data_IF_063578642355
#
_entry.id   IF_063578642355
#
_cell.length_a   1.000
_cell.length_b   1.000
_cell.length_c   1.000
_cell.angle_alpha   90.00
_cell.angle_beta   90.00
_cell.angle_gamma   90.00
#
_symmetry.space_group_name_H-M   'P 1'
#
loop_
_entity.id
_entity.type
_entity.pdbx_description
1 polymer ?
#
# COMPACT_ATOMS: atom_id res chain seq x y z
N UNK A 1 17.72 11.49 -28.10
CA UNK A 1 18.57 12.74 -27.54
C UNK A 1 17.75 13.67 -26.12
N UNK A 2 18.47 13.64 -25.48
CA UNK A 2 18.90 14.49 -23.81
C UNK A 2 17.87 13.81 -23.24
N UNK A 3 18.91 13.31 -22.05
CA UNK A 3 18.67 12.95 -20.56
C UNK A 3 19.02 14.07 -20.12
N UNK A 4 18.10 14.89 -19.76
CA UNK A 4 18.16 15.61 -18.14
C UNK A 4 18.36 14.93 -16.86
N UNK A 5 19.67 15.30 -16.53
CA UNK A 5 20.54 15.31 -15.36
C UNK A 5 20.04 16.37 -14.63
N UNK A 6 19.45 16.68 -13.55
CA UNK A 6 19.44 17.58 -12.03
C UNK A 6 19.70 17.15 -11.03
N UNK A 7 21.49 17.92 -11.13
CA UNK A 7 22.35 17.82 -9.48
C UNK A 7 21.80 18.51 -8.42
N UNK A 8 22.01 18.20 -7.14
CA UNK A 8 21.81 19.66 -6.04
C UNK A 8 23.25 19.53 -5.67
N UNK A 9 23.76 20.70 -5.81
CA UNK A 9 24.84 21.50 -4.33
C UNK A 9 25.08 21.00 -3.34
N UNK A 10 26.03 20.76 -3.31
CA UNK A 10 26.44 20.43 -1.62
C UNK A 10 26.89 21.73 -1.12
N UNK A 11 26.72 22.27 0.43
CA UNK A 11 27.88 23.02 1.06
C UNK A 11 28.32 22.82 2.50
N UNK A 12 29.48 22.38 1.96
CA UNK A 12 30.45 22.64 3.20
C UNK A 12 30.43 23.87 4.20
N UNK A 13 30.33 23.91 4.77
CA UNK A 13 31.33 24.60 5.61
C UNK A 13 32.24 24.10 7.29
N UNK A 14 33.43 24.15 7.36
CA UNK A 14 34.32 23.61 8.42
C UNK A 14 34.57 24.77 8.78
N UNK A 15 34.54 25.40 10.25
CA UNK A 15 35.69 25.72 10.81
C UNK A 15 35.25 25.66 12.56
N UNK A 16 36.32 25.17 12.83
CA UNK A 16 37.07 25.31 14.66
C UNK A 16 37.71 26.14 14.74
N UNK A 17 37.42 26.49 16.15
CA UNK A 17 38.77 26.17 16.77
C UNK A 17 39.19 25.91 18.42
N UNK A 18 39.64 25.39 18.63
CA UNK A 18 40.58 24.80 20.03
C UNK A 18 39.80 25.93 21.36
N UNK A 19 39.83 25.52 22.54
CA UNK A 19 40.18 25.74 23.62
C UNK A 19 39.74 24.79 24.91
N UNK A 20 41.10 24.30 25.22
CA UNK A 20 41.49 23.77 26.42
C UNK A 20 41.11 24.03 28.16
N UNK A 21 40.36 23.17 28.01
CA UNK A 21 41.08 23.26 30.06
C UNK A 21 40.20 21.98 30.49
N UNK A 22 40.93 20.52 31.01
CA UNK A 22 40.81 19.73 32.29
C UNK A 22 41.05 20.08 33.38
N UNK A 23 40.84 18.90 34.19
CA UNK A 23 39.56 18.13 34.43
C UNK A 23 39.25 18.17 36.01
N UNK A 24 38.16 17.52 36.46
CA UNK A 24 37.59 17.69 37.54
C UNK A 24 37.14 16.01 38.17
N UNK A 25 37.27 15.36 38.56
CA UNK A 25 36.58 14.20 39.14
C UNK A 25 35.57 13.66 39.50
N UNK A 26 35.34 12.83 39.13
CA UNK A 26 33.91 12.17 39.14
C UNK A 26 33.04 12.09 41.09
N UNK A 27 31.83 11.12 40.40
CA UNK A 27 32.08 9.44 40.46
C UNK A 27 30.75 9.04 39.91
N UNK A 28 30.97 7.85 39.48
CA UNK A 28 30.41 6.33 39.30
C UNK A 28 29.17 6.34 39.60
N UNK A 29 28.27 5.48 38.59
CA UNK A 29 27.67 4.56 38.40
C UNK A 29 26.01 5.05 38.13
N UNK A 30 25.95 4.11 37.07
CA UNK A 30 24.80 3.44 36.39
C UNK A 30 23.74 3.86 35.69
N UNK A 31 23.57 4.05 34.72
CA UNK A 31 22.59 3.37 34.30
C UNK A 31 22.38 3.77 32.67
N UNK A 32 23.10 2.91 31.97
CA UNK A 32 22.73 2.24 30.45
C UNK A 32 21.53 1.05 30.06
N UNK A 33 20.52 1.81 30.62
CA UNK A 33 19.47 0.44 29.92
C UNK A 33 17.82 1.56 29.59
N UNK A 34 17.99 2.14 28.83
CA UNK A 34 16.68 2.60 29.06
C UNK A 34 16.52 3.57 27.61
N UNK A 35 17.25 2.40 26.75
CA UNK A 35 17.20 3.15 24.98
C UNK A 35 16.56 2.51 24.28
N UNK A 36 16.39 1.23 24.45
CA UNK A 36 16.11 -0.42 24.02
C UNK A 36 14.36 -0.06 24.04
N UNK A 37 13.87 -0.02 24.80
CA UNK A 37 12.34 0.60 25.08
C UNK A 37 11.26 1.32 24.64
N UNK A 38 12.18 2.53 24.24
CA UNK A 38 11.39 3.85 23.64
C UNK A 38 11.30 3.41 21.83
N UNK A 39 11.82 2.78 21.33
CA UNK A 39 11.49 2.13 19.52
C UNK A 39 10.93 0.75 19.65
N UNK A 40 10.77 0.50 20.57
CA UNK A 40 9.63 -1.38 20.50
C UNK A 40 8.56 -0.58 20.76
N UNK A 41 8.07 0.11 21.86
CA UNK A 41 6.84 0.69 22.44
C UNK A 41 6.22 1.86 21.23
N UNK A 42 7.43 2.51 20.37
CA UNK A 42 6.71 3.57 19.27
C UNK A 42 6.12 2.80 18.12
N UNK A 43 6.53 1.24 18.12
CA UNK A 43 5.87 0.65 16.77
C UNK A 43 4.87 -0.07 17.04
N UNK A 44 4.45 -0.02 18.57
CA UNK A 44 3.18 -0.77 18.80
C UNK A 44 2.30 -0.07 19.17
N UNK A 45 2.88 1.73 19.33
CA UNK A 45 1.73 2.36 19.60
C UNK A 45 0.88 2.88 18.35
N UNK A 46 1.75 2.93 17.57
CA UNK A 46 1.43 3.42 15.48
C UNK A 46 0.54 2.18 15.17
N UNK A 47 0.96 0.98 15.64
CA UNK A 47 -0.07 -0.16 15.15
C UNK A 47 -1.48 0.29 15.79
N UNK A 48 -1.63 0.28 17.19
CA UNK A 48 -2.46 0.45 17.80
C UNK A 48 -3.68 1.23 17.54
N UNK A 49 -3.28 2.40 17.03
CA UNK A 49 -3.94 3.57 16.25
C UNK A 49 -4.22 3.26 15.17
N UNK A 50 -3.62 2.26 13.84
CA UNK A 50 -4.13 1.60 12.45
C UNK A 50 -5.23 0.76 12.83
N UNK A 51 -4.86 0.27 13.64
CA UNK A 51 -6.12 -0.95 14.16
C UNK A 51 -7.39 -0.22 14.77
N UNK A 52 -7.17 0.98 15.33
CA UNK A 52 -8.42 1.69 16.10
C UNK A 52 -8.94 2.57 15.36
N UNK A 53 -7.75 2.88 14.06
CA UNK A 53 -8.80 3.45 13.16
C UNK A 53 -9.39 2.95 11.91
N UNK A 54 -9.16 1.70 11.55
CA UNK A 54 -9.62 0.99 10.49
C UNK A 54 -11.29 0.19 10.97
N UNK A 55 -10.81 0.05 12.54
CA UNK A 55 -12.23 -0.60 13.13
C UNK A 55 -13.36 0.57 13.26
N UNK A 56 -12.92 1.73 13.33
CA UNK A 56 -13.91 3.15 12.97
C UNK A 56 -14.32 3.39 11.80
N UNK A 57 -13.31 3.53 11.15
CA UNK A 57 -13.61 3.96 9.57
C UNK A 57 -14.21 3.03 8.76
N UNK A 58 -14.13 1.53 9.38
CA UNK A 58 -15.05 0.72 8.27
C UNK A 58 -16.76 0.98 9.23
N UNK A 59 -16.96 0.83 10.20
CA UNK A 59 -18.41 1.43 11.25
C UNK A 59 -19.04 2.40 11.15
N UNK A 60 -18.28 3.71 10.80
CA UNK A 60 -18.71 5.14 11.41
C UNK A 60 -18.30 5.86 9.97
N UNK A 61 -17.47 5.20 9.36
CA UNK A 61 -17.15 6.09 7.65
C UNK A 61 -15.69 6.95 8.26
N UNK A 62 -15.00 7.39 7.45
CA UNK A 62 -13.78 8.39 7.68
C UNK A 62 -14.09 9.21 8.23
N UNK A 63 -15.29 10.41 7.77
CA UNK A 63 -15.60 11.72 7.88
C UNK A 63 -16.32 11.61 9.36
N UNK A 64 -16.88 11.07 9.63
CA UNK A 64 -17.37 10.96 10.83
C UNK A 64 -17.19 9.98 12.46
N UNK A 65 -15.31 9.42 11.86
CA UNK A 65 -14.59 9.53 12.81
C UNK A 65 -13.81 10.61 13.12
N UNK A 66 -14.06 11.41 14.51
CA UNK A 66 -12.90 11.76 14.72
C UNK A 66 -11.42 11.49 15.29
N UNK A 67 -10.26 12.10 15.18
CA UNK A 67 -8.87 11.86 15.50
C UNK A 67 -8.81 11.57 17.47
N UNK A 68 -9.88 12.04 17.99
CA UNK A 68 -9.78 11.93 19.21
C UNK A 68 -10.34 10.53 19.85
N UNK A 69 -11.45 10.04 18.93
CA UNK A 69 -11.91 8.77 19.38
C UNK A 69 -10.83 7.57 18.78
N UNK A 70 -10.56 8.07 17.71
CA UNK A 70 -9.11 6.70 17.75
C UNK A 70 -8.02 6.92 18.40
N UNK A 71 -7.88 8.12 18.87
CA UNK A 71 -6.75 8.31 20.19
C UNK A 71 -7.31 7.28 21.60
N UNK A 72 -8.26 7.66 22.15
CA UNK A 72 -9.06 6.59 23.10
C UNK A 72 -8.94 5.12 22.66
N UNK A 73 -9.59 4.69 21.42
CA UNK A 73 -9.64 3.64 21.37
C UNK A 73 -8.30 2.92 21.39
N UNK A 74 -7.01 3.73 20.76
CA UNK A 74 -5.84 3.17 20.55
C UNK A 74 -4.98 3.03 21.88
N UNK A 75 -5.99 3.64 23.12
CA UNK A 75 -4.86 3.97 24.03
C UNK A 75 -3.69 4.72 24.35
N UNK A 76 -3.79 5.73 23.69
CA UNK A 76 -2.88 6.52 23.24
C UNK A 76 -3.22 8.29 23.49
N UNK A 77 -1.90 8.79 23.94
CA UNK A 77 -2.27 10.65 23.86
C UNK A 77 -2.29 10.86 22.71
N UNK A 78 -3.63 12.16 22.15
CA UNK A 78 -4.24 12.43 21.37
C UNK A 78 -2.81 13.13 20.47
N UNK A 79 -1.95 13.63 21.08
CA UNK A 79 -0.60 14.21 20.81
C UNK A 79 0.48 13.57 20.25
N UNK A 80 0.49 11.94 20.15
CA UNK A 80 1.38 11.16 20.16
C UNK A 80 0.35 10.65 18.81
N UNK A 81 -0.93 10.59 18.58
CA UNK A 81 -1.51 10.32 17.34
C UNK A 81 -1.08 11.10 16.23
N UNK A 82 -0.90 12.80 16.47
CA UNK A 82 -0.78 13.52 15.62
C UNK A 82 0.79 13.38 15.36
N UNK A 83 1.67 12.99 16.17
CA UNK A 83 2.96 12.22 15.83
C UNK A 83 3.27 11.77 14.93
N UNK A 84 2.92 10.62 15.35
CA UNK A 84 2.70 9.74 13.73
C UNK A 84 1.94 9.84 12.60
N UNK A 85 0.56 10.48 13.01
CA UNK A 85 -0.33 11.26 11.66
C UNK A 85 -0.59 12.37 11.61
N UNK A 86 -0.02 13.34 11.12
CA UNK A 86 -0.01 14.67 10.98
C UNK A 86 -2.01 15.21 10.74
N UNK A 87 -2.62 14.15 9.50
CA UNK A 87 -3.16 14.75 9.15
C UNK A 87 -4.58 13.16 9.36
N UNK A 88 -5.85 13.28 9.38
CA UNK A 88 -6.29 11.80 9.82
C UNK A 88 -6.11 11.52 8.30
N UNK A 89 -6.12 12.01 7.01
CA UNK A 89 -6.09 11.50 5.80
C UNK A 89 -4.51 10.67 5.43
N UNK A 90 -3.87 11.36 6.57
CA UNK A 90 -2.83 10.57 6.12
C UNK A 90 -2.38 9.24 6.71
N UNK A 91 -3.39 9.20 7.92
CA UNK A 91 -3.52 7.87 8.63
C UNK A 91 -4.72 6.57 7.57
N UNK A 92 -5.65 7.47 7.12
CA UNK A 92 -6.17 6.46 6.10
C UNK A 92 -5.13 6.08 5.03
N UNK A 93 -4.76 7.27 4.30
CA UNK A 93 -3.77 6.69 3.51
C UNK A 93 -2.70 5.38 3.34
N UNK A 94 -2.36 5.56 5.37
CA UNK A 94 -1.55 4.67 5.67
C UNK A 94 -1.89 3.33 5.56
N UNK A 95 -3.07 3.26 6.36
CA UNK A 95 -3.86 2.07 6.03
C UNK A 95 -3.91 1.53 4.88
N UNK A 96 -4.63 2.07 3.52
CA UNK A 96 -4.18 1.51 2.51
C UNK A 96 -2.59 0.96 2.22
N UNK A 97 -2.12 1.89 2.20
CA UNK A 97 -0.81 1.55 1.60
C UNK A 97 0.04 0.06 2.43
N UNK A 98 -0.72 0.02 3.57
CA UNK A 98 0.71 -0.83 4.54
C UNK A 98 -0.76 -2.15 5.06
N UNK A 99 -2.08 -2.18 4.74
CA UNK A 99 -2.97 -3.21 4.81
C UNK A 99 -3.74 -3.94 3.43
N UNK A 100 -3.83 -2.47 2.76
CA UNK A 100 -3.96 -3.48 1.45
C UNK A 100 -2.90 -4.22 1.03
N UNK A 101 -2.90 -5.65 0.37
CA UNK A 101 -2.31 -6.33 -0.17
C UNK A 101 -1.41 -5.99 -1.65
N UNK A 102 -2.34 -4.98 -2.15
CA UNK A 102 -1.73 -4.30 -3.41
C UNK A 102 -0.35 -3.83 -3.24
N UNK A 103 0.36 -4.70 -2.40
CA UNK A 103 2.27 -3.58 -2.61
C UNK A 103 2.36 -4.26 -4.00
N UNK A 104 3.38 -3.25 -4.89
CA UNK A 104 3.51 -3.56 -6.13
C UNK A 104 4.36 -5.03 -5.48
N UNK A 105 3.84 -5.77 -6.37
CA UNK A 105 4.76 -7.53 -6.83
C UNK A 105 6.12 -7.10 -7.15
N UNK A 106 7.00 -6.90 -6.26
CA UNK A 106 8.74 -6.88 -6.32
C UNK A 106 9.15 -7.98 -7.99
N UNK A 107 8.31 -8.74 -7.94
CA UNK A 107 8.78 -9.99 -8.40
C UNK A 107 7.59 -10.90 -9.15
N UNK A 108 7.43 -11.26 -10.59
CA UNK A 108 6.52 -11.91 -11.18
C UNK A 108 6.82 -13.51 -10.92
N UNK A 109 8.15 -14.21 -10.59
CA UNK A 109 8.75 -14.99 -10.43
C UNK A 109 7.68 -15.41 -9.22
N UNK A 110 7.55 -17.25 -9.27
CA UNK A 110 6.46 -18.06 -8.77
C UNK A 110 5.02 -17.78 -9.07
N UNK A 111 4.76 -16.48 -9.89
CA UNK A 111 3.26 -16.08 -10.47
C UNK A 111 3.09 -16.44 -12.10
N UNK A 112 4.22 -16.03 -12.78
CA UNK A 112 4.29 -16.04 -13.98
C UNK A 112 4.98 -17.79 -14.63
N UNK A 113 3.71 -18.60 -15.52
CA UNK A 113 3.99 -19.71 -15.95
C UNK A 113 4.19 -19.17 -17.12
N UNK A 114 5.16 -19.88 -17.98
CA UNK A 114 5.28 -20.09 -19.38
C UNK A 114 4.41 -21.13 -20.23
N UNK A 115 3.19 -20.76 -21.05
CA UNK A 115 2.38 -21.12 -21.78
C UNK A 115 0.70 -21.33 -21.02
N UNK A 116 0.61 -20.83 -19.28
CA UNK A 116 -0.40 -20.93 -18.67
C UNK A 116 -0.76 -19.40 -18.39
N UNK A 117 -0.93 -18.84 -19.55
CA UNK A 117 -1.78 -17.38 -19.48
C UNK A 117 -2.65 -17.19 -18.04
N UNK A 118 -3.73 -18.18 -18.53
CA UNK A 118 -5.11 -18.27 -17.32
C UNK A 118 -5.07 -18.21 -15.94
N UNK A 119 -3.90 -19.36 -15.86
CA UNK A 119 -3.48 -19.54 -14.30
C UNK A 119 -2.54 -18.61 -13.93
N UNK A 120 -1.70 -17.87 -15.02
CA UNK A 120 -0.84 -17.15 -13.86
C UNK A 120 -1.56 -15.86 -13.54
N UNK A 121 -2.66 -15.38 -14.35
CA UNK A 121 -3.70 -14.42 -14.07
C UNK A 121 -4.26 -14.93 -12.80
N UNK A 122 -4.72 -15.74 -12.92
CA UNK A 122 -5.41 -16.42 -11.16
C UNK A 122 -4.77 -16.14 -10.03
N UNK A 123 -3.29 -16.80 -9.98
CA UNK A 123 -1.96 -16.60 -9.34
C UNK A 123 -1.83 -15.20 -8.78
N UNK A 124 -2.04 -14.14 -10.26
CA UNK A 124 -1.85 -13.04 -9.97
C UNK A 124 -3.18 -12.39 -8.86
N UNK A 125 -3.97 -12.85 -8.60
CA UNK A 125 -5.21 -12.30 -7.98
C UNK A 125 -4.91 -12.58 -6.70
N UNK A 126 -4.90 -14.12 -6.36
CA UNK A 126 -4.39 -14.53 -5.58
C UNK A 126 -3.39 -13.54 -4.50
N UNK A 127 -2.36 -13.98 -5.21
CA UNK A 127 -1.06 -12.97 -4.63
C UNK A 127 -1.58 -10.96 -4.33
N UNK A 128 -2.25 -10.86 -5.14
CA UNK A 128 -2.64 -9.27 -5.32
C UNK A 128 -3.74 -9.53 -3.47
N UNK A 129 -4.48 -10.78 -3.31
CA UNK A 129 -5.02 -10.65 -2.13
C UNK A 129 -6.12 -9.64 -2.02
N UNK A 130 -7.07 -8.87 -3.04
CA UNK A 130 -7.74 -7.75 -2.92
C UNK A 130 -9.13 -8.40 -2.25
N UNK A 131 -9.49 -9.84 -2.29
CA UNK A 131 -10.64 -9.98 -2.41
C UNK A 131 -10.54 -10.89 -0.81
N UNK A 132 -9.57 -11.34 -0.05
CA UNK A 132 -9.67 -11.53 1.48
C UNK A 132 -10.97 -10.47 2.30
N UNK A 133 -11.07 -10.71 3.20
CA UNK A 133 -12.52 -10.55 4.37
C UNK A 133 -11.60 -8.86 4.90
N UNK A 134 -10.52 -8.99 5.39
CA UNK A 134 -9.55 -7.84 5.73
C UNK A 134 -9.58 -7.13 4.52
N UNK A 135 -9.08 -7.32 3.50
CA UNK A 135 -8.98 -6.21 2.38
C UNK A 135 -10.12 -5.95 1.93
N UNK A 136 -11.52 -6.33 1.73
CA UNK A 136 -12.78 -6.11 1.49
C UNK A 136 -13.62 -5.17 2.49
N UNK A 137 -12.94 -5.19 3.67
CA UNK A 137 -12.87 -3.96 4.59
C UNK A 137 -12.30 -2.56 4.42
N UNK A 138 -11.15 -2.53 3.92
CA UNK A 138 -10.54 -1.64 3.20
C UNK A 138 -10.65 -1.21 1.88
N UNK A 139 -11.16 -1.93 1.28
CA UNK A 139 -11.47 -2.09 -0.26
C UNK A 139 -12.81 -0.89 0.12
N UNK A 140 -13.95 -1.25 0.22
CA UNK A 140 -14.86 -0.29 0.79
C UNK A 140 -14.86 1.05 1.41
N UNK A 141 -13.69 1.12 2.26
CA UNK A 141 -13.48 2.62 2.42
C UNK A 141 -12.85 3.44 1.69
N UNK A 142 -11.78 2.71 0.56
CA UNK A 142 -11.21 3.32 -0.25
C UNK A 142 -12.23 3.72 -1.36
N UNK A 143 -12.89 2.81 -1.89
CA UNK A 143 -13.78 3.03 -2.71
C UNK A 143 -14.73 4.41 -2.15
N UNK A 144 -15.15 4.22 -1.18
CA UNK A 144 -16.04 5.26 -0.94
C UNK A 144 -15.84 6.38 -0.47
N UNK A 145 -14.66 6.60 -0.10
CA UNK A 145 -13.37 7.77 0.69
C UNK A 145 -12.69 8.69 -0.79
N UNK A 146 -12.97 7.45 -1.55
CA UNK A 146 -12.05 8.39 -3.22
C UNK A 146 -13.22 9.13 -3.77
N UNK A 147 -14.34 9.44 -3.42
CA UNK A 147 -15.18 10.22 -4.23
C UNK A 147 -15.25 11.93 -3.86
N UNK A 148 -15.00 12.13 -2.20
CA UNK A 148 -14.87 13.19 -1.62
C UNK A 148 -13.02 13.46 -1.37
N UNK A 149 -12.00 12.58 -1.06
CA UNK A 149 -10.91 12.94 -0.92
C UNK A 149 -10.15 12.87 -1.98
N UNK A 150 -9.46 13.49 -2.46
CA UNK A 150 -8.05 13.62 -3.54
C UNK A 150 -7.09 12.77 -3.10
N UNK A 151 -6.52 13.11 -2.13
CA UNK A 151 -5.38 11.88 -1.62
C UNK A 151 -5.38 10.44 -1.66
N UNK A 152 -7.12 9.80 -1.37
CA UNK A 152 -7.21 8.93 -1.12
C UNK A 152 -8.05 8.20 -2.91
N UNK A 153 -7.93 9.22 -3.63
CA UNK A 153 -8.59 9.30 -5.02
C UNK A 153 -7.10 8.96 -5.67
N UNK A 154 -5.72 9.77 -5.69
CA UNK A 154 -4.65 9.49 -5.86
C UNK A 154 -3.77 8.11 -5.69
N UNK A 155 -4.48 7.93 -4.42
CA UNK A 155 -4.21 6.52 -4.01
C UNK A 155 -4.42 4.97 -4.55
N UNK A 156 -5.93 5.21 -4.85
CA UNK A 156 -6.82 4.38 -6.01
C UNK A 156 -5.99 4.45 -7.06
N UNK A 157 -5.68 5.32 -7.65
CA UNK A 157 -5.43 5.73 -8.99
C UNK A 157 -3.97 4.90 -8.91
N UNK A 158 -3.02 5.37 -8.11
CA UNK A 158 -1.61 4.60 -7.75
C UNK A 158 -1.74 2.99 -8.39
N UNK A 159 -3.03 2.60 -7.19
CA UNK A 159 -2.74 1.23 -7.51
C UNK A 159 -3.32 0.51 -8.74
N UNK A 160 -4.62 1.02 -9.58
CA UNK A 160 -4.84 0.67 -10.35
C UNK A 160 -3.55 0.73 -11.40
N UNK A 161 -2.63 2.18 -11.61
CA UNK A 161 -1.49 1.79 -12.56
C UNK A 161 -0.57 0.42 -12.02
N UNK A 162 -0.38 0.52 -11.16
CA UNK A 162 0.85 -0.94 -10.17
C UNK A 162 0.09 -2.30 -10.65
N UNK A 163 -1.59 -2.39 -10.55
CA UNK A 163 -2.02 -3.18 -11.01
C UNK A 163 -1.71 -3.62 -12.80
N UNK A 164 -2.19 -3.03 -13.22
CA UNK A 164 -1.80 -2.37 -14.81
C UNK A 164 -0.65 -3.07 -15.22
N UNK A 165 0.40 -2.76 -14.66
CA UNK A 165 1.83 -2.92 -14.49
C UNK A 165 2.35 -3.97 -14.31
N UNK A 166 1.85 -4.58 -13.44
CA UNK A 166 2.15 -6.09 -13.07
C UNK A 166 1.40 -7.26 -14.06
N UNK A 167 0.51 -6.54 -14.04
CA UNK A 167 -0.56 -7.12 -15.00
C UNK A 167 -0.03 -7.80 -16.31
N UNK A 168 0.74 -6.97 -17.40
CA UNK A 168 1.38 -6.62 -18.27
C UNK A 168 2.29 -7.63 -18.14
N UNK A 169 3.49 -7.37 -16.99
CA UNK A 169 4.19 -8.31 -16.79
C UNK A 169 4.21 -9.57 -16.66
N UNK A 170 3.25 -10.13 -15.91
CA UNK A 170 2.57 -11.37 -16.03
C UNK A 170 2.59 -11.54 -17.48
N UNK A 171 1.59 -11.77 -17.97
CA UNK A 171 1.29 -11.47 -19.43
C UNK A 171 2.24 -11.85 -20.63
N UNK A 172 3.24 -10.59 -20.29
CA UNK A 172 4.57 -11.19 -21.31
C UNK A 172 5.29 -12.21 -20.96
N UNK A 173 5.36 -12.38 -19.35
CA UNK A 173 5.98 -13.75 -18.71
C UNK A 173 5.86 -14.86 -19.33
N UNK A 174 4.29 -14.82 -18.73
CA UNK A 174 3.65 -15.99 -19.11
C UNK A 174 3.21 -16.30 -20.24
N UNK A 175 2.87 -15.70 -21.76
CA UNK A 175 2.96 -15.47 -23.08
C UNK A 175 3.85 -16.89 -23.77
N UNK A 176 3.71 -17.33 -24.60
CA UNK A 176 4.37 -18.21 -25.09
C UNK A 176 4.99 -17.88 -26.46
N UNK A 177 4.37 -16.49 -26.82
CA UNK A 177 4.94 -15.60 -28.24
C UNK A 177 4.77 -14.21 -27.45
N UNK A 178 5.26 -13.45 -28.52
CA UNK A 178 5.56 -11.90 -28.38
C UNK A 178 3.79 -11.25 -28.10
N UNK A 179 3.81 -10.25 -27.46
CA UNK A 179 2.34 -10.35 -27.35
C UNK A 179 2.42 -8.56 -28.03
N UNK A 180 1.19 -8.51 -29.02
CA UNK A 180 1.08 -7.02 -29.11
C UNK A 180 0.86 -6.16 -28.10
N UNK A 181 1.37 -4.61 -28.07
CA UNK A 181 1.40 -3.87 -26.46
C UNK A 181 0.15 -3.12 -26.67
N UNK A 182 -1.29 -3.10 -27.60
CA UNK A 182 -2.23 -2.79 -27.14
C UNK A 182 -3.54 -4.05 -26.86
N UNK A 183 -2.67 -4.80 -27.53
CA UNK A 183 -3.72 -6.27 -27.28
C UNK A 183 -3.43 -6.42 -25.55
N UNK A 184 -2.06 -6.29 -25.81
CA UNK A 184 -1.25 -6.67 -23.83
C UNK A 184 -2.03 -5.66 -22.98
N UNK A 185 -2.13 -4.47 -23.16
CA UNK A 185 -3.01 -3.66 -22.23
C UNK A 185 -4.04 -3.71 -22.15
N UNK A 186 -5.32 -3.75 -23.54
CA UNK A 186 -6.76 -3.96 -23.36
C UNK A 186 -6.77 -5.47 -22.26
N UNK A 187 -6.03 -6.51 -22.59
CA UNK A 187 -6.27 -7.28 -22.07
C UNK A 187 -6.07 -7.28 -20.37
N UNK A 188 -4.77 -6.81 -20.03
CA UNK A 188 -4.16 -6.61 -18.58
C UNK A 188 -5.51 -5.43 -18.48
N UNK A 189 -5.97 -4.64 -18.85
CA UNK A 189 -7.41 -3.50 -18.23
C UNK A 189 -8.23 -4.31 -18.10
N UNK A 190 -8.75 -5.11 -19.04
CA UNK A 190 -10.35 -6.26 -18.88
C UNK A 190 -9.83 -6.86 -17.43
N UNK A 191 -9.15 -7.36 -17.20
CA UNK A 191 -8.86 -8.42 -16.09
C UNK A 191 -8.66 -7.54 -14.99
N UNK A 192 -7.71 -6.42 -14.79
CA UNK A 192 -7.56 -5.32 -13.63
C UNK A 192 -9.16 -4.93 -13.36
N UNK A 193 -9.67 -4.30 -14.49
CA UNK A 193 -11.58 -3.85 -14.12
C UNK A 193 -12.32 -4.90 -13.74
N UNK A 194 -12.04 -6.39 -13.98
CA UNK A 194 -12.90 -7.33 -13.18
C UNK A 194 -12.85 -7.31 -11.60
N UNK A 195 -10.98 -7.69 -11.52
CA UNK A 195 -9.74 -7.67 -10.19
C UNK A 195 -10.66 -6.20 -9.06
N UNK A 196 -10.57 -4.88 -10.10
CA UNK A 196 -11.12 -4.26 -9.28
C UNK A 196 -12.75 -4.13 -8.26
N UNK A 197 -13.40 -4.54 -9.77
CA UNK A 197 -14.43 -4.27 -9.51
C UNK A 197 -15.76 -5.60 -8.75
N UNK A 198 -14.47 -7.07 -8.28
CA UNK A 198 -14.73 -8.05 -7.63
C UNK A 198 -14.54 -7.51 -6.20
N UNK A 199 -13.39 -6.63 -5.87
CA UNK A 199 -12.31 -5.78 -4.75
C UNK A 199 -14.11 -5.31 -4.01
N UNK A 200 -14.79 -4.53 -4.99
CA UNK A 200 -15.99 -3.65 -4.45
C UNK A 200 -17.31 -4.01 -4.61
N UNK A 201 -17.68 -5.28 -4.80
CA UNK A 201 -18.58 -5.97 -5.18
C UNK A 201 -19.45 -6.45 -4.06
N UNK A 202 -19.38 -6.22 -2.93
CA UNK A 202 -19.80 -6.55 -1.86
C UNK A 202 -20.95 -5.37 -1.19
N UNK A 203 -21.12 -4.33 -2.31
CA UNK A 203 -21.98 -3.20 -2.20
C UNK A 203 -22.89 -3.47 -2.84
N UNK A 204 -22.67 -4.87 -3.48
CA UNK A 204 -24.29 -4.92 -4.44
C UNK A 204 -24.82 -6.13 -4.87
N UNK A 205 -25.88 -6.63 -3.89
CA UNK A 205 -26.47 -8.08 -3.85
C UNK A 205 -26.21 -8.35 -5.34
N UNK A 206 -25.24 -8.95 -6.01
CA UNK A 206 -25.34 -9.07 -7.10
C UNK A 206 -24.27 -10.66 -7.21
N UNK A 207 -23.75 -11.39 -8.30
CA UNK A 207 -23.16 -12.41 -8.62
C UNK A 207 -22.02 -12.22 -8.59
N UNK A 208 -20.79 -12.52 -7.90
CA UNK A 208 -19.64 -12.28 -7.66
C UNK A 208 -18.97 -12.82 -9.09
N UNK A 209 -17.90 -12.26 -10.07
CA UNK A 209 -17.31 -12.20 -11.35
C UNK A 209 -16.54 -13.14 -11.33
N UNK A 210 -16.23 -14.32 -11.96
CA UNK A 210 -15.44 -15.70 -11.64
C UNK A 210 -14.50 -14.97 -12.32
N UNK A 211 -13.21 -14.89 -11.37
CA UNK A 211 -12.33 -14.49 -11.93
C UNK A 211 -11.09 -15.54 -13.05
N UNK A 212 -11.51 -17.13 -13.02
CA UNK A 212 -11.08 -18.03 -13.28
C UNK A 212 -11.50 -17.75 -14.49
N UNK A 213 -13.01 -17.61 -14.98
CA UNK A 213 -13.23 -17.76 -16.60
C UNK A 213 -13.19 -16.51 -17.17
N UNK A 214 -12.58 -15.26 -16.05
CA UNK A 214 -12.55 -14.25 -16.69
C UNK A 214 -10.68 -14.40 -17.19
N UNK A 215 -10.05 -14.29 -16.56
CA UNK A 215 -8.75 -15.24 -17.00
C UNK A 215 -8.57 -16.08 -18.45
N UNK A 216 -9.48 -16.87 -18.31
CA UNK A 216 -9.92 -17.59 -19.53
C UNK A 216 -10.13 -16.82 -20.81
N UNK A 217 -10.94 -16.35 -20.68
CA UNK A 217 -12.03 -15.29 -21.79
C UNK A 217 -10.35 -14.46 -22.29
N UNK A 218 -9.75 -13.68 -21.29
CA UNK A 218 -8.75 -12.92 -21.62
C UNK A 218 -7.54 -13.45 -22.04
N UNK A 219 -7.26 -14.40 -21.76
CA UNK A 219 -5.95 -15.23 -22.50
C UNK A 219 -6.62 -16.01 -23.55
N UNK A 220 -7.73 -16.77 -23.78
CA UNK A 220 -8.34 -17.24 -25.67
C UNK A 220 -7.89 -15.67 -26.55
N UNK A 221 -8.41 -15.07 -25.84
CA UNK A 221 -8.25 -13.28 -26.67
C UNK A 221 -7.06 -12.78 -27.40
N UNK A 222 -6.01 -13.04 -26.23
CA UNK A 222 -4.69 -12.81 -26.46
C UNK A 222 -3.92 -13.97 -27.87
N UNK A 223 -4.45 -15.13 -27.56
CA UNK A 223 -3.73 -15.99 -28.08
C UNK A 223 -4.45 -16.36 -29.31
N UNK A 224 -5.49 -16.02 -29.87
CA UNK A 224 -6.16 -15.63 -31.03
C UNK A 224 -5.59 -14.70 -32.05
#
# INVERSE_FOLDING_TARGET
MARVRTAFPGRAHALAPEGSLSPRDGPTSADSSSNGGLAAGGGEARERILDAAEDLFAADGFDATPTSRIARRAAVAKGLLFYYFPRKTDLLCTLFRERLPAQPLSSVAGIAVKGDLAGSLVRLADRVGLTGRHSQVLSEILFREASTHPDVRNHLGALHTALMDVTEEVLDAASPRALDRGRRRAAAGTFVAVLMHEANFHRFDGPVPDLSATAEIVSGGLLA
#
